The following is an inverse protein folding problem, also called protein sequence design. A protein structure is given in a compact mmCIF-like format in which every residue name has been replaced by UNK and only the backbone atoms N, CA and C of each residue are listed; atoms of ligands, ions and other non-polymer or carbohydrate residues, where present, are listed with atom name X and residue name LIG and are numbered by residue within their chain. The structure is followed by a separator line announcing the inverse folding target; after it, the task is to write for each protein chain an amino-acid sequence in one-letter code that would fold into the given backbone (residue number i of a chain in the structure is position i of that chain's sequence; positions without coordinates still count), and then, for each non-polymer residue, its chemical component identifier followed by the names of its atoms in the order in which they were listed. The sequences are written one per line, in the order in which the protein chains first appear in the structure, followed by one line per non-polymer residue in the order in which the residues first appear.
data_IF_649826773694
#
_entry.id   IF_649826773694
#
_cell.length_a   1.000
_cell.length_b   1.000
_cell.length_c   1.000
_cell.angle_alpha   90.00
_cell.angle_beta   90.00
_cell.angle_gamma   90.00
#
_symmetry.space_group_name_H-M   'P 1'
#
loop_
_entity.id
_entity.type
_entity.pdbx_description
1 polymer ?
#
# COMPACT_ATOMS: atom_id res chain seq x y z
N UNK A 1 -13.56 -0.94 6.61
CA UNK A 1 -12.16 -1.19 6.76
C UNK A 1 -11.75 -1.51 5.51
N UNK A 2 -11.54 -2.33 4.67
CA UNK A 2 -10.69 -2.74 3.31
C UNK A 2 -11.15 -1.79 2.71
N UNK A 3 -12.05 -0.63 2.25
CA UNK A 3 -12.01 0.22 1.75
C UNK A 3 -10.93 1.37 2.08
N UNK A 4 -11.12 1.43 3.22
CA UNK A 4 -9.76 2.42 3.85
C UNK A 4 -8.49 2.01 3.66
N UNK A 5 -8.42 0.77 3.47
CA UNK A 5 -6.93 0.54 2.84
C UNK A 5 -6.38 0.06 1.76
N UNK A 6 -7.72 -0.06 0.55
CA UNK A 6 -7.15 0.44 -0.65
C UNK A 6 -7.16 1.86 -0.88
N UNK A 7 -7.99 3.06 -0.36
CA UNK A 7 -7.58 4.10 -1.05
C UNK A 7 -6.68 4.33 -0.55
N UNK A 8 -6.08 4.40 0.92
CA UNK A 8 -4.86 4.86 1.02
C UNK A 8 -3.60 4.10 0.71
N UNK A 9 -3.39 3.04 0.38
CA UNK A 9 -2.45 2.01 -0.51
C UNK A 9 -2.53 2.86 -1.85
N UNK A 10 -3.29 2.76 -2.34
CA UNK A 10 -3.47 3.17 -3.95
C UNK A 10 -2.84 4.75 -4.00
N UNK A 11 -3.73 5.65 -3.04
CA UNK A 11 -2.45 6.83 -2.47
C UNK A 11 -1.23 6.46 -2.67
N UNK A 12 -0.86 5.95 -1.28
CA UNK A 12 0.36 5.68 -1.27
C UNK A 12 1.32 4.98 -3.00
N UNK A 13 0.51 4.19 -3.51
CA UNK A 13 1.17 3.95 -4.87
C UNK A 13 0.93 4.99 -5.39
N UNK A 14 0.29 5.69 -5.69
CA UNK A 14 0.34 7.16 -6.65
C UNK A 14 1.76 8.12 -6.00
N UNK A 15 1.57 8.07 -4.92
CA UNK A 15 2.78 8.81 -4.18
C UNK A 15 4.06 8.48 -4.48
N UNK A 16 4.23 7.22 -4.45
CA UNK A 16 5.45 6.36 -4.46
C UNK A 16 5.94 6.54 -6.04
N UNK A 17 4.82 6.04 -6.89
CA UNK A 17 5.58 6.33 -8.34
C UNK A 17 5.68 7.40 -8.60
N UNK A 18 5.07 8.76 -8.60
CA UNK A 18 5.54 9.88 -8.50
C UNK A 18 7.11 10.31 -8.17
N UNK A 19 7.31 9.96 -6.47
CA UNK A 19 8.25 10.34 -6.06
C UNK A 19 9.19 9.13 -7.22
N UNK A 20 9.29 7.90 -7.14
CA UNK A 20 9.89 7.21 -7.95
C UNK A 20 10.91 7.44 -9.18
N UNK A 21 9.36 8.33 -10.09
CA UNK A 21 9.78 8.47 -11.96
C UNK A 21 10.09 10.09 -12.00
N UNK A 22 9.67 10.58 -11.20
CA UNK A 22 9.60 12.16 -11.31
C UNK A 22 10.35 12.72 -10.40
N UNK A 23 10.42 12.57 -9.04
CA UNK A 23 10.77 13.25 -8.32
C UNK A 23 12.57 13.13 -7.91
N UNK A 24 12.85 11.65 -7.80
CA UNK A 24 14.19 11.26 -7.32
C UNK A 24 15.30 11.33 -8.82
N UNK A 25 14.65 10.99 -9.58
CA UNK A 25 15.71 11.46 -10.93
C UNK A 25 15.83 13.52 -11.23
N UNK A 26 14.68 14.14 -10.87
CA UNK A 26 14.75 15.68 -10.96
C UNK A 26 15.83 16.16 -9.73
N UNK A 27 16.07 15.17 -8.70
CA UNK A 27 17.42 15.75 -7.44
C UNK A 27 18.36 15.83 -8.25
N UNK A 28 18.70 15.25 -9.10
CA UNK A 28 20.33 15.33 -9.98
C UNK A 28 20.45 16.34 -10.45
N UNK A 29 19.62 16.86 -11.03
CA UNK A 29 19.05 18.25 -11.54
C UNK A 29 19.12 19.35 -10.70
N UNK A 30 19.29 19.35 -9.74
CA UNK A 30 19.28 20.24 -8.64
C UNK A 30 20.96 21.10 -8.64
N UNK A 31 21.05 22.02 -8.51
CA UNK A 31 22.02 22.54 -8.86
C UNK A 31 22.75 22.42 -7.05
N UNK A 32 23.98 21.70 -7.05
CA UNK A 32 24.75 21.60 -6.12
C UNK A 32 25.09 22.82 -4.49
N UNK A 33 25.13 24.18 -4.82
CA UNK A 33 24.82 25.10 -3.65
C UNK A 33 23.15 25.09 -2.84
N UNK A 34 22.41 24.70 -4.63
CA UNK A 34 21.20 24.68 -3.25
C UNK A 34 20.20 23.03 -2.97
N UNK A 35 21.40 22.32 -3.35
CA UNK A 35 20.69 20.76 -3.01
C UNK A 35 20.45 20.69 -1.72
N UNK A 36 20.91 20.76 -0.63
CA UNK A 36 20.89 20.67 0.79
C UNK A 36 19.70 20.75 1.55
N UNK A 37 19.19 22.66 0.72
CA UNK A 37 18.21 22.96 1.15
C UNK A 37 16.90 22.33 0.58
N UNK A 38 17.07 22.24 -0.52
CA UNK A 38 15.98 21.49 -1.43
C UNK A 38 15.51 20.33 -0.70
N UNK A 39 16.40 19.07 -0.48
CA UNK A 39 16.37 18.27 0.28
C UNK A 39 15.95 18.11 1.70
N UNK A 40 16.16 18.97 2.21
CA UNK A 40 15.93 19.13 3.63
C UNK A 40 13.91 19.68 3.56
N UNK A 41 13.88 20.55 2.75
CA UNK A 41 12.43 20.99 2.30
C UNK A 41 11.42 19.77 2.11
N UNK A 42 12.00 18.97 0.90
CA UNK A 42 11.72 17.74 0.87
C UNK A 42 11.31 16.90 1.11
N UNK A 43 12.26 16.37 2.57
CA UNK A 43 12.43 15.77 3.36
C UNK A 43 10.89 15.91 4.66
N UNK A 44 10.73 17.00 4.75
CA UNK A 44 9.73 17.65 5.91
C UNK A 44 8.48 17.38 5.15
N UNK A 45 8.49 17.53 3.93
CA UNK A 45 6.95 18.14 3.44
C UNK A 45 6.71 16.54 2.63
N UNK A 46 7.45 16.03 2.13
CA UNK A 46 6.68 14.30 2.19
C UNK A 46 6.45 13.90 2.89
N UNK A 47 6.78 13.54 4.39
CA UNK A 47 6.85 13.48 5.88
C UNK A 47 5.31 13.41 6.32
N UNK A 48 4.78 15.01 6.32
CA UNK A 48 3.55 15.31 6.23
C UNK A 48 3.02 14.82 5.13
N UNK A 49 2.79 14.31 4.07
CA UNK A 49 2.07 13.46 2.77
C UNK A 49 2.03 12.09 3.23
N UNK A 50 3.10 11.46 3.67
CA UNK A 50 2.93 10.19 3.95
C UNK A 50 3.06 9.23 5.19
N UNK A 51 3.38 10.49 6.12
CA UNK A 51 3.35 9.78 7.99
C UNK A 51 1.98 9.16 7.92
N UNK A 52 0.54 9.98 7.48
CA UNK A 52 -0.67 9.21 8.42
C UNK A 52 -0.69 8.27 7.23
N UNK A 53 -1.09 8.41 6.08
CA UNK A 53 -1.39 7.12 5.37
C UNK A 53 -0.77 5.80 5.29
N UNK A 54 0.59 6.13 5.78
CA UNK A 54 1.53 4.66 6.29
C UNK A 54 0.70 4.32 7.71
N UNK A 55 0.57 5.38 9.05
CA UNK A 55 -0.22 4.89 10.43
C UNK A 55 -0.87 3.84 9.99
N UNK A 56 -2.00 5.05 8.92
CA UNK A 56 -3.42 4.07 9.04
C UNK A 56 -3.21 2.26 8.46
N UNK A 57 -2.26 2.49 7.51
CA UNK A 57 -1.99 1.18 6.35
C UNK A 57 -1.30 0.53 7.69
N UNK A 58 -0.50 0.59 8.61
CA UNK A 58 0.06 0.06 9.85
C UNK A 58 -0.97 -0.76 10.17
N UNK A 59 -1.78 0.23 11.28
CA UNK A 59 -2.73 0.26 11.97
C UNK A 59 -3.97 -0.92 11.58
N UNK A 60 -4.61 -1.00 10.01
CA UNK A 60 -4.88 -1.57 9.28
C UNK A 60 -4.69 -2.80 8.95
N UNK A 61 -3.70 -3.09 8.69
CA UNK A 61 -2.90 -3.77 8.58
C UNK A 61 -3.23 -5.19 10.05
N UNK A 62 -2.41 -4.62 10.85
CA UNK A 62 -2.67 -5.27 12.25
C UNK A 62 -3.39 -5.55 12.41
N UNK A 63 -4.68 -4.97 12.60
CA UNK A 63 -6.33 -4.75 12.54
C UNK A 63 -6.83 -6.14 11.98
N UNK A 64 -6.49 -5.73 10.73
CA UNK A 64 -6.64 -6.94 9.72
C UNK A 64 -6.49 -9.02 10.52
N UNK A 65 -5.47 -9.05 10.50
CA UNK A 65 -4.82 -9.81 11.16
C UNK A 65 -5.46 -10.60 12.39
N UNK A 66 -6.18 -9.98 13.03
CA UNK A 66 -6.80 -10.06 14.06
C UNK A 66 -8.53 -10.97 13.79
N UNK A 67 -8.90 -9.90 12.41
CA UNK A 67 -10.20 -10.45 12.03
C UNK A 67 -10.30 -12.05 11.00
N UNK A 68 -11.36 -12.76 11.87
CA UNK A 68 -12.09 -13.97 11.04
C UNK A 68 -12.87 -13.23 10.16
N UNK A 69 -12.43 -12.85 9.26
CA UNK A 69 -13.45 -12.35 8.35
C UNK A 69 -13.94 -13.78 7.34
N UNK A 70 -14.96 -14.56 7.01
CA UNK A 70 -14.96 -15.90 6.01
C UNK A 70 -15.18 -15.18 4.87
N UNK A 71 -15.29 -14.15 4.55
CA UNK A 71 -15.55 -13.63 3.27
C UNK A 71 -14.18 -13.83 2.47
N UNK A 72 -13.15 -13.79 3.11
CA UNK A 72 -11.50 -13.94 2.47
C UNK A 72 -10.93 -14.80 2.96
N UNK A 73 -9.64 -15.56 2.11
CA UNK A 73 -8.98 -16.38 2.57
C UNK A 73 -8.01 -15.74 3.96
N UNK A 74 -7.62 -17.26 4.96
CA UNK A 74 -6.78 -16.25 5.54
C UNK A 74 -5.51 -16.07 5.36
N UNK A 75 -4.88 -16.72 4.49
CA UNK A 75 -3.67 -16.17 3.70
C UNK A 75 -3.69 -14.48 3.65
N UNK A 76 -5.00 -13.86 3.08
CA UNK A 76 -4.91 -12.42 2.38
C UNK A 76 -4.57 -11.75 3.64
N UNK A 77 -5.30 -11.26 5.08
CA UNK A 77 -4.08 -10.39 5.93
C UNK A 77 -2.35 -10.91 6.71
N UNK A 78 -2.30 -12.18 6.25
CA UNK A 78 -0.18 -12.24 6.75
C UNK A 78 0.18 -12.06 5.35
N UNK A 79 -0.30 -12.17 3.76
CA UNK A 79 0.15 -11.44 2.81
C UNK A 79 0.49 -9.99 2.92
N UNK A 80 -0.41 -9.11 3.47
CA UNK A 80 -0.81 -7.72 3.80
C UNK A 80 0.31 -6.88 4.82
N UNK A 81 0.27 -8.01 5.80
CA UNK A 81 0.79 -7.28 7.49
C UNK A 81 2.47 -7.86 6.57
N UNK A 82 2.84 -8.40 5.38
CA UNK A 82 4.37 -8.93 5.51
C UNK A 82 4.93 -7.73 4.19
N UNK A 83 3.85 -7.57 3.18
CA UNK A 83 4.27 -5.88 2.74
C UNK A 83 4.66 -4.38 3.32
N UNK A 84 3.44 -4.33 4.27
CA UNK A 84 3.40 -3.31 5.14
C UNK A 84 4.50 -3.66 5.52
N UNK A 85 5.24 -4.54 6.29
CA UNK A 85 6.35 -4.84 7.41
C UNK A 85 7.67 -4.65 6.12
N UNK A 86 7.55 -4.73 5.42
CA UNK A 86 8.57 -4.58 4.31
C UNK A 86 8.92 -3.03 3.65
N UNK A 87 7.84 -2.66 3.65
CA UNK A 87 7.82 -1.51 3.20
C UNK A 87 7.97 -0.58 4.35
N UNK A 88 7.53 -0.52 5.37
CA UNK A 88 7.90 0.16 7.09
C UNK A 88 9.91 -0.75 7.02
N UNK A 89 10.54 -1.53 6.90
CA UNK A 89 11.64 -1.71 6.98
C UNK A 89 12.14 -0.88 5.96
N UNK A 90 11.89 -1.37 4.68
CA UNK A 90 12.85 -0.42 3.08
C UNK A 90 12.57 1.35 4.19
N UNK A 91 11.47 1.71 4.34
CA UNK A 91 11.94 2.80 4.86
C UNK A 91 12.55 3.69 5.84
N UNK A 92 12.84 2.95 6.62
CA UNK A 92 13.64 3.23 7.78
C UNK A 92 14.66 2.64 7.45
N UNK A 93 15.34 1.40 6.80
CA UNK A 93 16.57 0.91 6.86
C UNK A 93 17.41 1.42 5.90
N UNK A 94 16.42 2.27 4.53
CA UNK A 94 17.35 2.72 3.28
C UNK A 94 16.81 3.96 3.40
N UNK A 95 15.74 4.36 3.15
CA UNK A 95 15.60 5.74 2.67
C UNK A 95 16.15 6.54 3.62
N UNK A 96 15.68 6.29 4.67
CA UNK A 96 16.25 7.24 6.32
C UNK A 96 17.48 7.69 6.05
N UNK A 97 17.94 6.58 5.72
CA UNK A 97 19.60 6.30 5.28
C UNK A 97 20.24 7.19 4.61
N UNK A 98 19.42 6.82 3.82
CA UNK A 98 20.13 7.68 1.84
C UNK A 98 19.76 9.30 2.07
N UNK A 99 18.12 9.55 3.14
CA UNK A 99 18.10 11.04 2.76
C UNK A 99 18.72 11.58 3.83
N UNK A 100 19.29 11.45 4.74
CA UNK A 100 20.10 11.86 6.01
C UNK A 100 21.38 11.62 5.37
N UNK A 101 21.75 10.89 4.83
CA UNK A 101 23.27 11.71 3.92
C UNK A 101 23.36 12.54 2.79
N UNK A 102 22.23 12.73 2.15
CA UNK A 102 21.97 13.55 1.03
C UNK A 102 21.42 15.27 1.45
N UNK A 103 20.68 15.05 3.07
CA UNK A 103 20.84 16.28 3.27
C UNK A 103 22.41 17.25 3.89
N UNK A 104 23.44 16.07 3.82
CA UNK A 104 24.83 16.57 3.73
C UNK A 104 25.06 17.61 2.58
N UNK A 105 23.99 17.32 1.48
CA UNK A 105 24.92 17.77 0.47
C UNK A 105 24.64 16.60 -1.05
N UNK A 106 24.81 16.42 -2.11
CA UNK A 106 24.71 15.94 -3.37
C UNK A 106 25.67 14.73 -3.42
N UNK A 107 24.86 13.46 -3.20
CA UNK A 107 26.22 12.28 -3.18
C UNK A 107 25.46 11.38 -4.38
N UNK A 108 26.39 11.13 -5.59
CA UNK A 108 25.75 10.29 -6.42
C UNK A 108 24.79 9.03 -5.82
N UNK A 109 26.45 8.56 -5.18
CA UNK A 109 26.04 6.77 -4.67
C UNK A 109 24.88 6.87 -3.99
N UNK A 110 24.27 8.00 -2.64
CA UNK A 110 23.63 7.92 -1.88
C UNK A 110 22.10 8.36 -2.68
N UNK A 111 22.21 8.70 -3.07
CA UNK A 111 21.09 9.40 -4.84
C UNK A 111 20.72 7.85 -5.46
N UNK A 112 21.34 7.38 -5.89
CA UNK A 112 21.36 6.44 -6.67
C UNK A 112 21.14 5.12 -5.76
N UNK A 113 21.96 4.73 -4.43
CA UNK A 113 21.41 3.86 -3.61
C UNK A 113 19.50 3.90 -3.38
N UNK A 114 19.40 5.79 -2.96
CA UNK A 114 17.91 5.63 -3.05
C UNK A 114 16.82 5.04 -3.97
N UNK A 115 17.23 5.88 -4.86
CA UNK A 115 16.28 5.69 -6.21
C UNK A 115 16.20 3.69 -6.13
N UNK A 116 17.41 3.43 -6.16
CA UNK A 116 17.47 1.68 -6.86
C UNK A 116 16.67 0.56 -5.15
N UNK A 117 16.91 1.45 -3.82
CA UNK A 117 16.27 0.84 -2.74
C UNK A 117 14.97 0.97 -2.63
N UNK A 118 14.36 2.21 -2.84
CA UNK A 118 12.92 2.65 -3.76
C UNK A 118 11.90 1.67 -4.12
N UNK A 119 12.72 1.29 -5.08
CA UNK A 119 12.02 -0.03 -6.19
C UNK A 119 10.93 -0.94 -5.11
N UNK A 120 11.53 -0.95 -3.87
CA UNK A 120 11.27 -2.08 -2.93
C UNK A 120 10.09 -1.52 -2.99
N UNK A 121 9.64 -0.54 -2.30
CA UNK A 121 8.55 0.30 -1.83
C UNK A 121 7.72 0.26 -3.20
N UNK A 122 8.15 0.80 -4.28
CA UNK A 122 7.04 0.59 -5.32
C UNK A 122 6.38 -0.19 -5.44
N UNK A 123 7.48 -1.20 -5.23
CA UNK A 123 6.72 -2.40 -5.44
C UNK A 123 5.71 -3.19 -4.79
N UNK A 124 5.72 -3.38 -3.81
CA UNK A 124 5.49 -3.31 -2.40
C UNK A 124 4.13 -2.83 -2.53
N UNK A 125 4.04 -1.47 -2.11
CA UNK A 125 2.99 -0.61 -2.62
C UNK A 125 1.68 -1.09 -3.29
N UNK A 126 2.52 -0.99 -4.79
CA UNK A 126 1.77 -1.72 -6.16
C UNK A 126 0.56 -3.12 -5.25
N UNK A 127 1.84 -4.11 -5.28
CA UNK A 127 1.25 -5.17 -4.78
C UNK A 127 0.12 -4.85 -3.80
N UNK A 128 0.37 -4.66 -2.47
CA UNK A 128 -0.35 -4.43 -1.76
C UNK A 128 -2.21 -3.77 -2.42
N UNK A 129 -2.14 -2.66 -3.23
CA UNK A 129 -3.00 -2.17 -3.58
C UNK A 129 -3.92 -3.64 -4.56
N UNK A 130 -3.21 -4.06 -5.08
CA UNK A 130 -3.25 -5.30 -6.60
C UNK A 130 -4.26 -6.18 -5.10
N UNK A 131 -3.77 -6.38 -4.28
CA UNK A 131 -4.01 -7.68 -2.95
C UNK A 131 -5.90 -7.09 -2.38
N UNK A 132 -5.54 -5.35 -1.75
CA UNK A 132 -6.61 -5.19 -1.66
C UNK A 132 -7.84 -5.25 -2.47
N UNK A 133 -7.65 -4.82 -3.73
CA UNK A 133 -8.40 -4.91 -4.95
C UNK A 133 -9.31 -5.87 -5.08
N UNK A 134 -8.40 -6.91 -5.33
CA UNK A 134 -8.53 -8.50 -5.28
C UNK A 134 -9.62 -8.98 -3.58
N UNK A 135 -9.06 -8.46 -2.53
CA UNK A 135 -9.94 -8.62 -1.43
C UNK A 135 -11.33 -8.10 -1.67
N UNK A 136 -11.30 -6.96 -1.95
CA UNK A 136 -12.79 -6.11 -2.40
C UNK A 136 -13.54 -7.18 -3.34
N UNK A 137 -12.92 -7.41 -4.44
CA UNK A 137 -14.04 -8.52 -5.43
C UNK A 137 -14.24 -9.65 -4.35
N UNK A 138 -12.91 -10.31 -3.84
CA UNK A 138 -13.69 -11.07 -2.87
C UNK A 138 -15.08 -11.31 -2.09
N UNK A 139 -14.77 -10.13 -1.34
CA UNK A 139 -16.42 -9.44 -0.65
C UNK A 139 -17.58 -9.69 -0.90
N UNK A 140 -17.57 -8.88 -2.36
CA UNK A 140 -18.31 -8.33 -3.15
C UNK A 140 -18.93 -9.79 -3.81
N UNK A 141 -18.25 -10.68 -4.17
CA UNK A 141 -18.53 -11.98 -4.78
C UNK A 141 -19.76 -13.05 -3.82
N UNK A 142 -19.28 -12.53 -2.84
CA UNK A 142 -19.56 -13.77 -1.27
C UNK A 142 -21.35 -12.79 -0.90
N UNK A 143 -21.51 -11.56 -1.18
CA UNK A 143 -22.52 -10.90 -0.86
C UNK A 143 -23.78 -10.96 -1.26
N UNK A 144 -22.91 -11.05 -3.05
CA UNK A 144 -23.62 -11.04 -3.81
C UNK A 144 -24.63 -12.59 -4.01
N UNK A 145 -23.81 -13.50 -4.04
CA UNK A 145 -24.15 -15.38 -3.38
C UNK A 145 -24.77 -15.40 -2.47
N UNK A 146 -24.55 -14.65 -1.15
CA UNK A 146 -25.10 -14.84 0.02
C UNK A 146 -27.36 -13.97 -0.44
N UNK A 147 -26.87 -13.13 -1.31
CA UNK A 147 -28.52 -12.35 -1.06
C UNK A 147 -29.19 -13.32 -2.70
N UNK A 148 -28.54 -14.02 -3.36
CA UNK A 148 -29.01 -14.82 -4.55
C UNK A 148 -30.06 -16.45 -3.33
N UNK A 149 -29.11 -16.55 -2.30
CA UNK A 149 -29.09 -18.10 -1.83
C UNK A 149 -30.51 -17.31 -0.79
N UNK A 150 -30.32 -16.13 -0.37
CA UNK A 150 -32.02 -15.62 0.50
C UNK A 150 -33.50 -15.48 -0.14
N UNK A 151 -33.55 -14.84 -1.35
CA UNK A 151 -34.20 -14.63 -2.57
C UNK A 151 -35.67 -15.32 -2.11
N UNK A 152 -36.41 -14.88 -1.92
CA UNK A 152 -37.90 -15.59 -1.86
C UNK A 152 -38.52 -17.01 -2.67
N UNK A 153 -37.89 -16.83 -4.05
CA UNK A 153 -37.82 -17.13 -5.08
C UNK A 153 -37.38 -18.69 -5.08
N UNK A 154 -35.92 -18.81 -4.63
CA UNK A 154 -35.62 -20.34 -4.39
C UNK A 154 -35.95 -21.49 -3.62
N UNK A 155 -36.76 -20.63 -2.28
CA UNK A 155 -37.44 -22.35 -1.77
C UNK A 155 -38.74 -22.75 -2.07
N UNK A 156 -39.06 -22.35 -3.60
CA UNK A 156 -40.87 -23.18 -4.13
C UNK A 156 -39.60 -23.79 -5.17
N UNK A 157 -38.31 -23.91 -5.62
CA UNK A 157 -38.34 -25.00 -6.86
C UNK A 157 -37.28 -26.05 -5.82
N UNK A 158 -37.44 -26.10 -3.94
CA UNK A 158 -36.90 -27.15 -3.85
C UNK A 158 -38.03 -28.22 -3.61
N UNK A 159 -38.92 -27.42 -3.12
CA UNK A 159 -40.06 -28.17 -2.64
C UNK A 159 -40.80 -29.07 -3.88
N UNK A 160 -41.17 -28.50 -5.32
CA UNK A 160 -41.60 -29.04 -6.29
C UNK A 160 -40.78 -30.17 -6.31
N UNK A 161 -39.46 -30.51 -6.50
CA UNK A 161 -38.42 -31.76 -6.97
C UNK A 161 -37.99 -32.94 -5.97
N UNK A 162 -38.74 -32.32 -4.81
CA UNK A 162 -39.22 -33.75 -3.99
C UNK A 162 -40.44 -34.32 -3.54
N UNK A 163 -41.40 -34.08 -4.28
CA UNK A 163 -43.06 -33.97 -4.36
C UNK A 163 -42.79 -35.18 -5.54
N UNK A 164 -42.08 -35.81 -6.03
CA UNK A 164 -42.15 -37.03 -7.40
C UNK A 164 -41.42 -37.81 -6.89
#
# INVERSE_FOLDING_TARGET
MILIQLVTAWFMTGVIWTVQVVHYPLFAQVGLEEFQTYEALHTKWITYVVAAPMLVELFLAGFWLIQDDRRIPKWMPYAGALLVGIIWFATFAFSVHYHNQLMGGFRQDSWSGLVATNWIRTACWTARGILLVYALDRVWRWEASSKALTSPGSSQNIQETAGE
#
